data_IF_948368841754
#
_entry.id   IF_948368841754
#
_cell.length_a   1.000
_cell.length_b   1.000
_cell.length_c   1.000
_cell.angle_alpha   90.00
_cell.angle_beta   90.00
_cell.angle_gamma   90.00
#
_symmetry.space_group_name_H-M   'P 1'
#
loop_
_entity.id
_entity.type
_entity.pdbx_description
1 polymer ?
#
# COMPACT_ATOMS: atom_id res chain seq x y z
N UNK A 1 -28.85 10.92 -24.91
CA UNK A 1 -28.03 10.56 -24.03
C UNK A 1 -26.58 10.64 -24.52
N UNK A 2 -25.17 11.43 -24.60
CA UNK A 2 -24.35 10.93 -25.62
C UNK A 2 -23.73 9.61 -24.69
N UNK A 3 -23.74 9.49 -23.72
CA UNK A 3 -23.22 7.49 -22.34
C UNK A 3 -24.16 6.47 -23.36
N UNK A 4 -25.40 6.91 -23.48
CA UNK A 4 -25.78 5.26 -24.43
C UNK A 4 -25.30 5.36 -25.90
N UNK A 5 -24.97 6.44 -26.26
CA UNK A 5 -24.90 6.63 -27.96
C UNK A 5 -23.35 5.94 -27.92
N UNK A 6 -22.59 5.97 -27.21
CA UNK A 6 -20.75 5.76 -27.19
C UNK A 6 -20.49 4.76 -26.22
N UNK A 7 -21.63 3.92 -25.60
CA UNK A 7 -21.58 2.82 -24.68
C UNK A 7 -20.53 1.92 -24.96
N UNK A 8 -20.70 1.23 -26.57
CA UNK A 8 -19.04 0.49 -26.92
C UNK A 8 -17.86 0.77 -26.84
N UNK A 9 -17.63 2.37 -27.28
CA UNK A 9 -16.28 2.75 -26.92
C UNK A 9 -16.05 2.97 -25.37
N UNK A 10 -16.70 3.33 -24.40
CA UNK A 10 -16.52 3.50 -22.75
C UNK A 10 -16.47 2.24 -22.48
N UNK A 11 -17.12 1.04 -22.75
CA UNK A 11 -16.87 -0.52 -22.41
C UNK A 11 -15.38 -1.01 -22.73
N UNK A 12 -15.41 -0.38 -24.55
CA UNK A 12 -13.59 -1.20 -24.62
C UNK A 12 -12.81 -0.47 -23.82
N UNK A 13 -12.73 1.01 -23.63
CA UNK A 13 -11.65 1.51 -22.96
C UNK A 13 -11.70 1.12 -21.41
N UNK A 14 -12.57 0.96 -20.63
CA UNK A 14 -12.81 0.10 -19.49
C UNK A 14 -12.16 -0.85 -19.80
N UNK A 15 -12.62 -2.09 -20.17
CA UNK A 15 -11.68 -3.47 -20.61
C UNK A 15 -10.59 -3.01 -20.65
N UNK A 16 -9.70 -2.44 -21.97
CA UNK A 16 -8.23 -2.10 -21.94
C UNK A 16 -7.92 -2.01 -20.41
N UNK A 17 -8.29 -1.19 -20.11
CA UNK A 17 -7.63 -0.34 -18.47
C UNK A 17 -7.40 -1.65 -17.50
N UNK A 18 -8.78 -2.78 -17.36
CA UNK A 18 -8.92 -3.49 -16.67
C UNK A 18 -7.80 -4.95 -16.94
N UNK A 19 -7.56 -4.99 -18.06
CA UNK A 19 -6.20 -5.69 -18.57
C UNK A 19 -5.14 -5.26 -18.32
N UNK A 20 -4.73 -4.12 -18.73
CA UNK A 20 -3.35 -3.20 -18.45
C UNK A 20 -3.17 -2.80 -16.78
N UNK A 21 -4.18 -2.79 -16.44
CA UNK A 21 -3.82 -2.74 -14.49
C UNK A 21 -3.59 -4.45 -14.30
N UNK A 22 -4.43 -5.21 -14.58
CA UNK A 22 -4.03 -6.82 -14.76
C UNK A 22 -2.68 -7.18 -14.95
N UNK A 23 -2.34 -6.86 -15.85
CA UNK A 23 -0.80 -6.71 -16.28
C UNK A 23 0.32 -6.59 -15.21
N UNK A 24 0.09 -5.25 -15.25
CA UNK A 24 0.84 -4.47 -13.60
C UNK A 24 0.82 -4.58 -12.46
N UNK A 25 -0.29 -5.08 -11.72
CA UNK A 25 -0.46 -6.59 -10.95
C UNK A 25 0.45 -7.79 -10.82
N UNK A 26 0.59 -8.07 -12.21
CA UNK A 26 1.01 -10.12 -12.25
C UNK A 26 2.88 -8.81 -12.39
N UNK A 27 2.87 -8.17 -12.70
CA UNK A 27 4.46 -7.53 -13.21
C UNK A 27 5.21 -7.18 -12.20
N UNK A 28 4.48 -6.24 -11.66
CA UNK A 28 5.06 -5.47 -10.28
C UNK A 28 4.94 -5.81 -9.56
N UNK A 29 3.96 -6.55 -9.07
CA UNK A 29 3.38 -6.81 -7.76
C UNK A 29 3.12 -6.00 -6.69
N UNK A 30 2.39 -6.13 -5.70
CA UNK A 30 2.13 -5.28 -4.57
C UNK A 30 2.78 -5.46 -3.43
N UNK A 31 3.63 -4.47 -2.97
CA UNK A 31 4.53 -4.48 -1.84
C UNK A 31 3.61 -4.10 -0.57
N UNK A 32 3.05 -4.94 0.02
CA UNK A 32 2.69 -4.86 1.50
C UNK A 32 3.34 -3.94 2.57
N UNK A 33 2.36 -3.01 2.92
CA UNK A 33 3.02 -2.33 3.35
C UNK A 33 3.66 -2.75 5.32
N UNK A 34 4.28 -2.24 6.24
CA UNK A 34 4.62 -2.68 7.61
C UNK A 34 3.53 -3.40 8.39
N UNK A 35 2.25 -2.64 8.07
CA UNK A 35 0.89 -3.21 8.62
C UNK A 35 0.61 -4.59 8.45
N UNK A 36 1.23 -5.38 7.13
CA UNK A 36 0.57 -6.22 6.89
C UNK A 36 2.05 -7.65 6.69
N UNK A 37 3.13 -6.56 6.33
CA UNK A 37 4.27 -7.54 6.42
C UNK A 37 4.96 -7.62 7.67
N UNK A 38 5.22 -6.79 8.46
CA UNK A 38 5.75 -6.05 9.37
C UNK A 38 6.62 -5.70 9.37
N UNK A 39 7.80 -4.91 10.38
CA UNK A 39 8.62 -3.90 10.20
C UNK A 39 8.91 -2.92 11.12
N UNK A 40 9.76 -1.80 10.33
CA UNK A 40 9.75 -0.64 11.16
C UNK A 40 9.92 0.77 10.14
N UNK A 41 9.26 1.70 10.89
CA UNK A 41 9.77 2.92 10.31
C UNK A 41 10.41 4.03 10.80
N UNK A 42 11.23 4.52 10.71
CA UNK A 42 11.85 5.54 11.54
C UNK A 42 11.80 6.58 10.88
N UNK A 43 11.40 7.79 10.86
CA UNK A 43 11.52 9.11 10.43
C UNK A 43 12.37 10.03 11.16
N UNK A 44 13.35 10.59 10.43
CA UNK A 44 14.11 11.84 10.57
C UNK A 44 13.80 12.42 10.28
N UNK A 45 14.94 14.04 11.20
CA UNK A 45 15.06 15.20 10.77
C UNK A 45 16.53 15.91 11.13
N UNK A 46 16.72 15.96 9.94
CA UNK A 46 18.47 16.85 10.22
C UNK A 46 18.48 18.40 10.42
N UNK A 47 18.28 18.79 11.16
CA UNK A 47 18.47 20.44 11.22
C UNK A 47 19.63 21.24 10.82
N UNK A 48 21.04 20.55 10.35
CA UNK A 48 22.31 21.16 9.88
C UNK A 48 21.95 21.14 8.38
N UNK A 49 21.17 20.53 7.33
CA UNK A 49 20.97 19.89 6.58
C UNK A 49 21.35 18.35 5.49
N UNK A 50 20.47 17.75 5.51
CA UNK A 50 20.42 16.52 5.49
C UNK A 50 21.68 15.64 4.80
N UNK A 51 22.26 14.60 5.22
CA UNK A 51 23.68 13.98 4.98
C UNK A 51 23.11 13.33 3.28
N UNK A 52 24.53 13.03 2.51
CA UNK A 52 24.27 11.88 1.54
C UNK A 52 23.67 10.62 1.85
N UNK A 53 22.43 9.68 1.31
CA UNK A 53 22.06 8.76 1.19
C UNK A 53 22.93 7.42 1.47
N UNK A 54 24.31 7.52 0.29
CA UNK A 54 25.33 6.70 0.44
C UNK A 54 26.07 6.57 1.71
N UNK A 55 26.47 8.04 2.29
CA UNK A 55 26.44 7.84 3.73
C UNK A 55 25.73 7.28 4.90
N UNK A 56 24.63 7.28 4.63
CA UNK A 56 23.75 6.84 5.77
C UNK A 56 23.73 4.92 5.57
N UNK A 57 23.61 4.75 4.32
CA UNK A 57 23.26 3.32 3.68
C UNK A 57 24.58 2.16 4.50
N UNK A 58 26.10 3.16 4.15
CA UNK A 58 27.01 2.59 4.58
C UNK A 58 27.25 2.35 6.38
N UNK A 59 26.47 3.74 7.11
CA UNK A 59 26.47 3.40 8.43
C UNK A 59 25.28 2.78 8.81
N UNK A 60 24.61 2.39 8.18
CA UNK A 60 23.39 1.03 8.49
C UNK A 60 24.01 -0.31 8.09
N UNK A 61 24.54 -0.23 6.94
CA UNK A 61 25.11 -2.17 6.51
C UNK A 61 26.11 -2.46 7.60
N UNK A 62 26.95 -1.06 8.36
CA UNK A 62 27.37 -2.28 9.50
C UNK A 62 27.05 -2.74 11.09
N UNK A 63 25.30 -2.28 10.70
CA UNK A 63 24.96 -2.72 12.00
C UNK A 63 24.26 -3.93 11.77
N UNK A 64 24.38 -5.08 10.83
CA UNK A 64 23.52 -6.06 10.63
C UNK A 64 22.06 -5.97 10.38
N UNK A 65 21.90 -4.99 9.82
CA UNK A 65 20.25 -4.43 9.45
C UNK A 65 20.50 -4.88 7.94
N UNK A 66 19.93 -5.49 7.35
CA UNK A 66 20.45 -6.36 6.01
C UNK A 66 19.25 -5.91 5.06
N UNK A 67 18.50 -4.10 5.55
CA UNK A 67 17.40 -4.05 4.29
C UNK A 67 16.60 -2.93 4.50
N UNK A 68 17.71 -2.41 4.80
CA UNK A 68 17.09 -0.33 5.16
C UNK A 68 17.25 0.28 4.04
N UNK A 69 15.62 0.61 3.90
CA UNK A 69 15.34 1.42 2.47
C UNK A 69 14.94 2.53 2.91
N UNK A 70 16.29 3.83 2.52
CA UNK A 70 16.14 5.23 2.85
C UNK A 70 15.43 6.39 1.98
N UNK A 71 14.76 6.85 2.07
CA UNK A 71 13.59 7.66 1.20
C UNK A 71 13.95 8.94 1.83
N UNK A 72 14.00 9.76 0.86
CA UNK A 72 13.88 11.50 0.98
C UNK A 72 12.48 11.78 1.05
N UNK A 73 11.90 12.18 2.32
CA UNK A 73 10.26 12.52 2.07
C UNK A 73 10.51 14.06 2.21
N UNK A 74 11.11 14.53 2.84
CA UNK A 74 11.00 16.32 3.29
C UNK A 74 12.57 17.01 2.68
N UNK A 75 12.56 18.48 2.61
CA UNK A 75 13.55 19.11 2.28
C UNK A 75 15.03 18.18 3.53
N UNK A 76 14.70 18.03 4.66
CA UNK A 76 15.59 17.71 5.38
C UNK A 76 15.50 16.38 6.30
N UNK A 77 14.18 15.49 5.16
CA UNK A 77 14.17 14.59 6.28
C UNK A 77 13.92 13.34 5.31
N UNK A 78 14.49 12.37 6.01
CA UNK A 78 14.54 10.79 6.08
C UNK A 78 13.47 10.05 6.59
N UNK A 79 12.89 9.19 5.25
CA UNK A 79 12.22 7.95 5.86
C UNK A 79 12.85 6.59 6.20
N UNK A 80 12.91 6.00 7.03
CA UNK A 80 13.86 4.93 6.69
C UNK A 80 12.89 3.56 7.29
N UNK A 81 12.90 2.46 5.96
CA UNK A 81 12.34 1.55 6.27
C UNK A 81 12.97 0.47 6.52
N UNK A 82 13.11 -0.78 7.55
CA UNK A 82 13.48 -1.24 8.09
C UNK A 82 12.98 -3.16 8.30
N UNK A 83 13.26 -4.49 8.70
CA UNK A 83 12.65 -5.28 9.25
C UNK A 83 12.19 -4.53 10.63
N UNK A 84 11.33 -5.47 11.36
CA UNK A 84 11.17 -5.41 12.96
C UNK A 84 12.08 -5.22 13.51
N UNK A 85 12.08 -3.96 14.26
CA UNK A 85 13.79 -3.53 15.23
C UNK A 85 13.17 -4.05 16.69
N UNK A 86 14.34 -4.27 17.43
CA UNK A 86 13.91 -4.68 19.13
C UNK A 86 14.65 -2.78 19.96
N UNK A 87 14.05 -2.73 20.81
CA UNK A 87 14.55 -1.58 21.50
C UNK A 87 16.02 -1.55 21.02
N UNK A 88 17.04 -2.28 22.16
CA UNK A 88 18.47 -2.28 21.53
C UNK A 88 18.76 -1.67 20.10
N UNK A 89 18.40 -2.58 19.05
CA UNK A 89 18.36 -2.26 17.86
C UNK A 89 18.46 -1.04 17.17
N UNK A 90 16.74 -0.39 17.77
CA UNK A 90 16.62 0.64 17.26
C UNK A 90 17.48 1.74 17.79
N UNK A 91 17.77 1.92 18.87
CA UNK A 91 18.87 2.58 19.61
C UNK A 91 20.52 2.61 18.67
N UNK A 92 20.79 1.46 18.47
CA UNK A 92 21.60 1.12 17.86
C UNK A 92 21.47 2.01 16.10
N UNK A 93 20.27 2.23 15.53
CA UNK A 93 20.54 2.70 14.10
C UNK A 93 19.94 3.78 14.61
N UNK A 94 19.48 4.69 15.46
CA UNK A 94 19.32 6.25 15.69
C UNK A 94 20.67 6.53 16.03
N UNK A 95 21.36 5.96 16.94
CA UNK A 95 23.38 6.35 16.96
C UNK A 95 23.76 6.42 15.83
N UNK A 96 23.75 5.61 14.87
CA UNK A 96 24.44 5.00 13.32
C UNK A 96 23.89 6.44 12.51
N UNK A 97 22.73 6.80 12.65
CA UNK A 97 22.01 7.75 12.01
C UNK A 97 22.65 9.28 11.99
N UNK A 98 23.02 9.91 13.18
CA UNK A 98 23.77 10.81 14.02
C UNK A 98 25.51 10.99 12.96
N UNK A 99 26.13 9.91 12.87
CA UNK A 99 27.14 9.69 11.85
C UNK A 99 27.95 10.51 13.13
N UNK A 100 27.99 9.83 14.37
CA UNK A 100 29.28 10.10 15.46
C UNK A 100 28.95 11.41 15.87
N UNK A 101 27.63 12.46 15.58
CA UNK A 101 27.62 13.55 15.87
C UNK A 101 27.49 14.57 15.04
N UNK A 102 27.93 14.61 13.63
CA UNK A 102 28.46 15.11 12.78
C UNK A 102 27.51 15.32 12.44
N UNK A 103 26.16 15.19 12.10
CA UNK A 103 25.21 15.33 11.80
C UNK A 103 23.90 15.15 12.55
N UNK A 104 23.20 16.41 14.07
CA UNK A 104 22.78 16.20 14.54
C UNK A 104 21.08 15.70 14.12
N UNK A 105 20.86 14.23 14.80
CA UNK A 105 19.38 13.69 13.92
C UNK A 105 18.51 13.87 15.22
N UNK A 106 17.13 14.85 14.82
CA UNK A 106 15.78 14.83 15.40
C UNK A 106 14.79 13.27 14.82
N UNK A 107 14.31 12.71 16.00
CA UNK A 107 13.57 11.38 15.36
C UNK A 107 11.83 11.78 15.57
N UNK A 108 11.33 12.14 14.56
CA UNK A 108 10.06 12.79 14.45
C UNK A 108 9.38 11.34 14.60
N UNK A 109 9.42 10.32 14.17
CA UNK A 109 8.25 9.32 14.35
C UNK A 109 8.93 8.28 14.47
N UNK A 110 8.74 6.71 15.38
CA UNK A 110 9.16 5.84 15.42
C UNK A 110 7.81 4.94 15.14
N UNK A 111 7.86 4.00 14.47
CA UNK A 111 6.59 2.43 14.35
C UNK A 111 7.35 1.49 14.04
N UNK A 112 6.98 0.28 14.93
CA UNK A 112 7.64 -1.15 14.54
C UNK A 112 6.37 -1.73 14.56
N UNK A 113 6.21 -2.59 13.71
CA UNK A 113 5.37 -3.77 13.81
C UNK A 113 5.50 -5.19 13.66
N UNK A 114 5.58 -6.21 14.27
CA UNK A 114 6.29 -7.27 14.63
C UNK A 114 5.52 -8.37 13.59
N UNK A 115 5.98 -9.05 12.95
CA UNK A 115 5.22 -10.25 12.21
C UNK A 115 4.18 -11.19 12.22
N UNK A 116 3.82 -11.11 13.63
CA UNK A 116 2.51 -11.77 13.96
C UNK A 116 1.42 -11.00 14.02
N UNK A 117 2.08 -9.72 14.54
CA UNK A 117 0.63 -8.85 15.09
C UNK A 117 0.13 -8.49 13.36
N UNK A 118 1.84 -8.08 12.13
CA UNK A 118 1.18 -8.08 10.63
C UNK A 118 0.38 -8.90 9.96
N UNK A 119 0.60 -10.41 10.72
CA UNK A 119 -0.09 -11.66 10.08
C UNK A 119 -1.43 -11.66 10.65
N UNK A 120 -2.02 -10.80 11.81
CA UNK A 120 -3.18 -11.36 12.68
C UNK A 120 -3.72 -10.20 11.37
N UNK A 121 -3.30 -8.65 11.52
CA UNK A 121 -3.77 -7.82 10.52
C UNK A 121 -4.19 -8.38 9.41
N UNK A 122 -3.13 -8.87 8.55
CA UNK A 122 -3.53 -9.35 7.36
C UNK A 122 -4.63 -10.44 7.53
N UNK A 123 -4.63 -11.40 8.16
CA UNK A 123 -5.85 -12.11 8.41
C UNK A 123 -7.40 -11.55 8.41
N UNK A 124 -7.61 -10.74 9.39
CA UNK A 124 -8.43 -9.76 10.14
C UNK A 124 -9.10 -9.00 8.68
N UNK A 125 -8.14 -8.24 8.25
CA UNK A 125 -8.30 -7.23 6.80
C UNK A 125 -9.07 -8.20 6.02
N UNK A 126 -8.68 -9.47 5.78
CA UNK A 126 -8.91 -10.60 4.09
C UNK A 126 -10.48 -10.84 4.81
N UNK A 127 -10.67 -11.12 6.29
CA UNK A 127 -11.81 -11.96 6.89
C UNK A 127 -13.39 -10.55 6.59
N UNK A 128 -12.61 -8.89 7.17
CA UNK A 128 -13.59 -7.88 7.01
C UNK A 128 -14.13 -7.95 5.68
N UNK A 129 -12.77 -7.78 4.75
CA UNK A 129 -13.50 -7.69 3.08
C UNK A 129 -14.49 -8.67 2.30
N UNK A 130 -14.03 -10.09 3.31
CA UNK A 130 -15.04 -10.73 2.71
C UNK A 130 -16.80 -10.50 3.20
N UNK A 131 -16.29 -10.54 4.62
CA UNK A 131 -17.56 -10.14 5.51
C UNK A 131 -18.83 -8.88 4.93
N UNK A 132 -17.80 -7.68 4.11
CA UNK A 132 -18.25 -6.59 3.72
C UNK A 132 -19.20 -7.20 2.32
N UNK A 133 -17.99 -7.50 1.67
CA UNK A 133 -18.68 -7.91 0.24
C UNK A 133 -20.15 -8.88 0.61
N UNK A 134 -20.05 -10.02 1.18
CA UNK A 134 -21.13 -10.89 1.95
C UNK A 134 -22.22 -9.57 2.31
N UNK A 135 -22.27 -8.72 3.12
CA UNK A 135 -23.19 -7.96 3.50
C UNK A 135 -23.59 -6.83 2.29
N UNK A 136 -22.85 -6.55 1.12
CA UNK A 136 -23.46 -5.92 0.22
C UNK A 136 -23.96 -6.38 -0.36
N UNK A 137 -24.00 -7.53 -0.96
CA UNK A 137 -24.50 -8.25 -2.12
C UNK A 137 -26.14 -8.65 -1.13
N UNK A 138 -25.88 -9.10 0.05
CA UNK A 138 -26.95 -9.04 0.70
C UNK A 138 -28.00 -8.16 0.53
N UNK A 139 -27.56 -7.30 0.90
CA UNK A 139 -28.15 -5.84 1.46
C UNK A 139 -28.60 -5.21 -0.57
N UNK A 140 -27.86 -5.40 -1.26
CA UNK A 140 -28.37 -5.38 -2.69
C UNK A 140 -29.68 -6.10 -3.07
N UNK A 141 -29.60 -7.47 -2.68
CA UNK A 141 -30.49 -8.45 -3.23
C UNK A 141 -31.91 -8.11 -2.13
N UNK A 142 -31.75 -7.82 -1.21
CA UNK A 142 -32.65 -7.39 -0.44
C UNK A 142 -33.28 -6.08 -0.67
N UNK A 143 -32.44 -5.22 -1.07
CA UNK A 143 -33.41 -3.81 -1.53
C UNK A 143 -33.88 -3.89 -3.03
N UNK A 144 -33.55 -4.89 -4.10
CA UNK A 144 -33.85 -4.56 -5.12
C UNK A 144 -34.63 -6.16 -5.31
N UNK A 145 -35.05 -7.10 -4.83
CA UNK A 145 -35.88 -8.12 -4.46
C UNK A 145 -37.47 -7.86 -5.13
N UNK A 146 -37.71 -6.46 -5.08
CA UNK A 146 -39.07 -6.51 -5.77
C UNK A 146 -38.83 -6.28 -6.65
N UNK A 147 -37.61 -5.35 -7.68
CA UNK A 147 -37.50 -4.97 -8.45
C UNK A 147 -37.28 -6.19 -9.65
N UNK A 148 -38.20 -6.27 -10.33
CA UNK A 148 -37.90 -7.90 -11.15
C UNK A 148 -38.49 -7.60 -12.56
N UNK A 149 -38.92 -6.32 -12.68
CA UNK A 149 -38.91 -6.11 -14.44
C UNK A 149 -38.42 -4.58 -14.48
N UNK A 150 -37.89 -4.64 -15.80
CA UNK A 150 -37.60 -5.17 -16.46
C UNK A 150 -36.19 -6.32 -16.68
N UNK A 151 -35.47 -6.07 -15.66
CA UNK A 151 -34.51 -6.80 -15.79
C UNK A 151 -34.38 -7.61 -14.61
N UNK A 152 -33.90 -8.73 -14.13
CA UNK A 152 -34.76 -9.78 -12.93
C UNK A 152 -32.75 -9.52 -11.89
N UNK A 153 -33.64 -9.54 -10.55
CA UNK A 153 -32.98 -9.44 -9.72
C UNK A 153 -31.87 -9.47 -8.95
N UNK A 154 -31.52 -10.71 -9.59
CA UNK A 154 -30.05 -11.83 -9.56
C UNK A 154 -29.25 -11.14 -10.57
N UNK A 155 -29.54 -10.33 -11.91
CA UNK A 155 -28.68 -9.33 -12.68
C UNK A 155 -28.55 -8.27 -12.26
N UNK A 156 -28.58 -7.63 -11.50
CA UNK A 156 -27.75 -6.13 -10.89
C UNK A 156 -27.20 -6.89 -9.60
N UNK A 157 -27.40 -7.98 -9.19
CA UNK A 157 -26.07 -8.48 -8.05
C UNK A 157 -24.91 -8.94 -8.50
N UNK A 158 -24.87 -9.13 -9.62
CA UNK A 158 -23.98 -10.17 -10.67
C UNK A 158 -23.05 -8.70 -11.15
N UNK A 159 -24.00 -7.53 -11.45
CA UNK A 159 -23.30 -6.21 -12.36
C UNK A 159 -22.82 -5.82 -11.09
N UNK A 160 -23.76 -5.47 -9.83
CA UNK A 160 -22.89 -5.08 -8.66
C UNK A 160 -21.40 -5.20 -8.22
N UNK A 161 -21.05 -7.02 -8.85
CA UNK A 161 -20.04 -7.40 -8.51
C UNK A 161 -18.79 -7.30 -9.06
N UNK A 162 -19.77 -7.65 -10.38
CA UNK A 162 -18.51 -7.03 -11.98
C UNK A 162 -17.98 -5.35 -11.65
N UNK A 163 -18.76 -4.87 -11.67
CA UNK A 163 -18.48 -3.14 -11.31
C UNK A 163 -18.05 -3.14 -10.24
N UNK A 164 -18.04 -3.57 -8.80
CA UNK A 164 -17.46 -3.47 -7.87
C UNK A 164 -15.62 -4.05 -8.34
N UNK A 165 -15.17 -4.98 -8.54
CA UNK A 165 -14.33 -5.72 -9.44
C UNK A 165 -13.39 -4.71 -10.27
N UNK A 166 -14.43 -4.39 -10.76
CA UNK A 166 -13.21 -3.19 -11.75
C UNK A 166 -13.24 -1.74 -11.21
N UNK A 167 -13.81 -1.40 -10.02
CA UNK A 167 -13.51 -0.45 -9.39
C UNK A 167 -12.19 -0.60 -8.29
N UNK A 168 -11.85 -1.79 -8.20
CA UNK A 168 -10.91 -2.19 -7.50
C UNK A 168 -9.42 -2.49 -8.20
N UNK A 169 -10.21 -3.08 -9.29
CA UNK A 169 -8.52 -4.10 -10.17
C UNK A 169 -8.02 -2.34 -10.47
N UNK A 170 -8.53 -1.42 -11.25
CA UNK A 170 -8.13 -0.17 -12.10
C UNK A 170 -7.07 0.30 -11.35
N UNK A 171 -7.39 1.11 -10.01
CA UNK A 171 -6.62 1.55 -9.25
C UNK A 171 -5.60 1.04 -8.63
N UNK A 172 -5.79 -0.50 -8.35
CA UNK A 172 -4.86 -1.47 -7.74
C UNK A 172 -3.60 -1.49 -8.77
N UNK A 173 -4.00 -1.81 -9.59
CA UNK A 173 -3.08 -1.64 -11.26
C UNK A 173 -1.84 -0.36 -11.11
N UNK A 174 -2.94 0.71 -11.00
CA UNK A 174 -1.69 2.06 -10.71
C UNK A 174 -0.84 2.00 -10.06
N UNK A 175 -1.34 1.70 -8.84
CA UNK A 175 -0.72 1.56 -7.25
C UNK A 175 0.72 0.63 -7.46
N UNK A 176 0.17 -0.66 -8.01
CA UNK A 176 1.39 -1.34 -8.41
C UNK A 176 2.10 -1.15 -9.67
N UNK A 177 1.79 -0.39 -10.37
CA UNK A 177 2.94 0.35 -11.14
C UNK A 177 3.83 1.53 -10.49
N UNK A 178 3.15 2.72 -9.38
CA UNK A 178 3.36 4.03 -8.88
C UNK A 178 4.67 3.05 -7.82
N UNK A 179 4.06 2.35 -7.28
CA UNK A 179 4.52 1.23 -5.78
C UNK A 179 5.98 0.92 -6.15
N UNK A 180 6.35 0.37 -7.53
CA UNK A 180 7.70 -0.16 -8.38
C UNK A 180 8.52 1.09 -8.45
N UNK A 181 8.34 1.99 -8.87
CA UNK A 181 9.21 3.36 -9.29
C UNK A 181 9.33 4.09 -8.25
N UNK A 182 8.35 4.09 -7.20
CA UNK A 182 8.47 5.46 -6.04
C UNK A 182 9.05 4.54 -4.78
N UNK A 183 9.02 2.54 -4.87
CA UNK A 183 9.70 2.09 -3.79
C UNK A 183 8.36 2.66 -2.71
N UNK A 184 7.07 3.18 -2.70
CA UNK A 184 5.98 3.32 -1.93
C UNK A 184 5.69 2.01 -1.43
N UNK A 185 4.98 1.50 -0.41
CA UNK A 185 4.23 0.41 0.30
C UNK A 185 2.78 0.27 -0.32
N UNK A 186 2.37 -0.23 -0.34
CA UNK A 186 0.68 -0.66 -0.95
C UNK A 186 0.03 -1.29 0.31
#
# INVERSE_FOLDING_TARGET
MFITKYKKIFLFLSTILIIVSVIFIFTFGLKPGIDFKGGALLEVSYAGGRPEISLLEDAIKTLNINQAIIQPTAENDYLIKTRDLSEPEHQMLSKSLSLEGKYPVLEKSFTSIGPSVGSELKRKAIISIIMVILAIILFITYAFRKVSRPVSSWKYGVITIVTLLHDIIIPTGIFALLSHYTGGPF
#
